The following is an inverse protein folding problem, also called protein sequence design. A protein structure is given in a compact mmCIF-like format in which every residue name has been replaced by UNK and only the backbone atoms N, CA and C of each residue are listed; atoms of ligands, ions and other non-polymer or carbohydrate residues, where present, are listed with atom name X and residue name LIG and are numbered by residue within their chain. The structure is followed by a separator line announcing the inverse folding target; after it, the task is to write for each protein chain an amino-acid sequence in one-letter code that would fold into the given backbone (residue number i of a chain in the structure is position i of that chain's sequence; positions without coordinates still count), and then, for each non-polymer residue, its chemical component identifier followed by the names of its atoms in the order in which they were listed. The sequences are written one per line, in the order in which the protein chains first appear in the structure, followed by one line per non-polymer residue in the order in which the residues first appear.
data_IF_150706006554
#
_entry.id   IF_150706006554
#
_cell.length_a   1.000
_cell.length_b   1.000
_cell.length_c   1.000
_cell.angle_alpha   90.00
_cell.angle_beta   90.00
_cell.angle_gamma   90.00
#
_symmetry.space_group_name_H-M   'P 1'
#
loop_
_entity.id
_entity.type
_entity.pdbx_description
1 polymer ?
#
# COMPACT_ATOMS: atom_id res chain seq x y z
N UNK A 1 -30.41 -114.22 4.62
CA UNK A 1 -30.64 -113.30 6.14
C UNK A 1 -30.30 -111.95 5.82
N UNK A 2 -31.60 -111.12 5.85
CA UNK A 2 -32.33 -110.81 6.41
C UNK A 2 -32.13 -109.52 7.43
N UNK A 3 -32.68 -108.52 7.44
CA UNK A 3 -33.34 -107.15 8.57
C UNK A 3 -31.83 -106.49 8.36
N UNK A 4 -32.14 -105.43 7.61
CA UNK A 4 -32.75 -104.38 7.62
C UNK A 4 -32.36 -102.54 8.54
N UNK A 5 -32.82 -101.47 8.54
CA UNK A 5 -32.20 -100.39 7.37
C UNK A 5 -32.22 -99.00 8.56
N UNK A 6 -31.46 -98.07 7.76
CA UNK A 6 -32.39 -96.75 8.18
C UNK A 6 -31.43 -95.71 7.97
N UNK A 7 -32.39 -94.82 7.31
CA UNK A 7 -32.19 -93.46 6.99
C UNK A 7 -31.27 -92.71 6.32
N UNK A 8 -31.72 -92.07 5.09
CA UNK A 8 -31.86 -90.49 4.00
C UNK A 8 -32.15 -89.51 5.64
N UNK A 9 -31.57 -88.30 5.33
CA UNK A 9 -31.62 -87.81 3.58
C UNK A 9 -30.62 -86.81 2.91
N UNK A 10 -31.03 -86.14 2.32
CA UNK A 10 -30.16 -84.71 1.53
C UNK A 10 -29.28 -83.93 2.30
N UNK A 11 -28.25 -83.18 1.90
CA UNK A 11 -27.59 -82.44 1.64
C UNK A 11 -26.36 -82.19 0.98
N UNK A 12 -26.01 -80.78 0.50
CA UNK A 12 -26.04 -80.48 -0.71
C UNK A 12 -24.63 -80.27 -1.44
N UNK A 13 -24.16 -80.32 -2.72
CA UNK A 13 -23.34 -79.59 -3.87
C UNK A 13 -23.15 -78.27 -3.35
N UNK A 14 -22.44 -77.62 -2.44
CA UNK A 14 -21.50 -76.26 -2.49
C UNK A 14 -20.25 -76.25 -1.74
N UNK A 15 -19.16 -76.51 -2.61
CA UNK A 15 -18.22 -76.28 -1.93
C UNK A 15 -17.18 -75.34 -3.23
N UNK A 16 -17.46 -74.64 -4.26
CA UNK A 16 -16.88 -73.99 -4.99
C UNK A 16 -17.62 -72.19 -5.39
N UNK A 17 -17.34 -71.57 -4.12
CA UNK A 17 -17.44 -69.96 -3.91
C UNK A 17 -17.02 -69.64 -2.60
N UNK A 18 -15.76 -69.64 -2.70
CA UNK A 18 -15.10 -68.59 -1.84
C UNK A 18 -14.04 -67.42 -2.72
N UNK A 19 -14.28 -67.37 -3.36
CA UNK A 19 -13.65 -66.55 -4.02
C UNK A 19 -14.39 -65.10 -4.72
N UNK A 20 -14.46 -63.74 -3.82
CA UNK A 20 -15.33 -62.50 -4.44
C UNK A 20 -16.81 -62.37 -3.66
N UNK A 21 -16.82 -61.66 -2.70
CA UNK A 21 -17.17 -60.31 -3.51
C UNK A 21 -16.31 -58.59 -2.39
N UNK A 22 -15.70 -58.60 -2.97
CA UNK A 22 -15.22 -57.54 -2.54
C UNK A 22 -14.96 -56.55 -3.47
N UNK A 23 -14.77 -56.70 -4.44
CA UNK A 23 -14.78 -55.95 -6.39
C UNK A 23 -16.03 -55.15 -5.94
N UNK A 24 -17.70 -55.83 -5.80
CA UNK A 24 -18.70 -55.01 -6.17
C UNK A 24 -18.96 -53.34 -5.12
N UNK A 25 -18.62 -53.32 -4.24
CA UNK A 25 -18.72 -52.44 -3.19
C UNK A 25 -18.03 -50.81 -3.88
N UNK A 26 -16.72 -51.26 -4.84
CA UNK A 26 -15.64 -49.91 -5.40
C UNK A 26 -16.26 -49.81 -6.43
N UNK A 27 -17.11 -50.07 -6.97
CA UNK A 27 -17.38 -49.88 -8.84
C UNK A 27 -18.51 -49.08 -8.37
N UNK A 28 -19.49 -49.80 -7.49
CA UNK A 28 -20.47 -48.56 -7.15
C UNK A 28 -20.56 -47.60 -6.84
N UNK A 29 -19.52 -47.23 -5.93
CA UNK A 29 -18.85 -45.76 -5.39
C UNK A 29 -18.48 -44.99 -6.30
N UNK A 30 -17.61 -45.47 -7.16
CA UNK A 30 -16.88 -44.66 -8.18
C UNK A 30 -18.09 -44.52 -9.73
N UNK A 31 -19.24 -45.33 -10.18
CA UNK A 31 -19.93 -44.79 -10.65
C UNK A 31 -21.27 -43.62 -10.12
N UNK A 32 -21.32 -44.34 -8.79
CA UNK A 32 -22.01 -42.58 -8.24
C UNK A 32 -21.28 -41.64 -7.93
N UNK A 33 -19.87 -41.17 -7.64
CA UNK A 33 -19.21 -39.85 -8.02
C UNK A 33 -19.09 -39.32 -9.36
N UNK A 34 -19.26 -40.66 -10.38
CA UNK A 34 -19.68 -39.76 -11.68
C UNK A 34 -20.79 -38.94 -11.72
N UNK A 35 -21.76 -39.92 -11.57
CA UNK A 35 -23.12 -39.09 -11.41
C UNK A 35 -23.48 -37.72 -10.49
N UNK A 36 -22.61 -38.09 -9.54
CA UNK A 36 -22.77 -36.92 -8.55
C UNK A 36 -21.83 -35.63 -8.79
N UNK A 37 -20.74 -35.99 -9.85
CA UNK A 37 -20.15 -34.88 -10.48
C UNK A 37 -20.99 -34.33 -11.76
N UNK A 38 -21.34 -35.21 -12.34
CA UNK A 38 -22.50 -34.93 -13.61
C UNK A 38 -23.27 -33.49 -13.49
N UNK A 39 -24.13 -33.76 -11.89
CA UNK A 39 -25.34 -33.12 -11.32
C UNK A 39 -24.55 -31.64 -10.96
N UNK A 40 -23.03 -31.55 -11.26
CA UNK A 40 -22.52 -30.26 -10.75
C UNK A 40 -21.67 -29.51 -11.87
N UNK A 41 -22.44 -28.01 -12.32
CA UNK A 41 -21.79 -27.26 -13.45
C UNK A 41 -20.23 -27.50 -13.40
N UNK A 42 -19.77 -27.55 -12.07
CA UNK A 42 -18.31 -26.87 -11.96
C UNK A 42 -17.56 -28.31 -11.51
N UNK A 43 -18.18 -29.44 -11.98
CA UNK A 43 -17.31 -30.90 -11.35
C UNK A 43 -17.40 -30.97 -9.34
N UNK A 44 -18.14 -30.03 -8.87
CA UNK A 44 -17.66 -30.27 -7.50
C UNK A 44 -19.26 -31.25 -6.64
N UNK A 45 -18.13 -32.00 -6.38
CA UNK A 45 -19.17 -32.65 -5.60
C UNK A 45 -19.59 -32.20 -3.90
N UNK A 46 -20.47 -31.84 -3.24
CA UNK A 46 -21.10 -31.69 -2.20
C UNK A 46 -20.64 -33.42 -1.19
N UNK A 47 -19.74 -32.97 0.11
CA UNK A 47 -19.51 -34.38 0.57
C UNK A 47 -19.88 -33.96 1.67
N UNK A 48 -20.93 -35.13 2.50
CA UNK A 48 -21.75 -35.31 3.33
C UNK A 48 -20.84 -36.44 4.60
N UNK A 49 -20.93 -36.40 5.76
CA UNK A 49 -20.87 -37.09 6.80
C UNK A 49 -20.41 -38.91 6.06
N UNK A 50 -21.69 -39.21 5.47
CA UNK A 50 -21.99 -40.15 5.37
C UNK A 50 -21.56 -41.21 4.13
N UNK A 51 -21.19 -40.03 3.15
CA UNK A 51 -20.40 -40.44 1.51
C UNK A 51 -18.75 -40.28 1.88
N UNK A 52 -17.94 -39.91 2.81
CA UNK A 52 -16.87 -39.32 3.58
C UNK A 52 -16.79 -40.97 3.63
N UNK A 53 -17.53 -41.27 4.81
CA UNK A 53 -17.10 -42.67 5.97
C UNK A 53 -16.94 -43.56 4.74
N UNK A 54 -18.13 -44.05 3.37
CA UNK A 54 -17.84 -44.29 2.03
C UNK A 54 -16.58 -44.52 1.95
N UNK A 55 -16.06 -43.59 1.17
CA UNK A 55 -14.84 -43.17 0.46
C UNK A 55 -13.62 -43.58 1.71
N UNK A 56 -13.57 -43.66 2.82
CA UNK A 56 -12.73 -43.84 4.00
C UNK A 56 -12.76 -45.54 4.30
N UNK A 57 -13.78 -46.36 3.97
CA UNK A 57 -13.84 -47.24 4.06
C UNK A 57 -13.30 -48.03 2.50
N UNK A 58 -12.43 -47.55 2.13
CA UNK A 58 -12.19 -48.60 0.88
C UNK A 58 -10.78 -48.71 0.71
N UNK A 59 -10.19 -49.98 0.87
CA UNK A 59 -9.25 -50.46 1.48
C UNK A 59 -7.89 -49.98 0.25
N UNK A 60 -7.02 -49.62 0.92
CA UNK A 60 -5.76 -49.28 0.37
C UNK A 60 -5.19 -50.36 -0.76
N UNK A 61 -4.88 -49.92 -1.84
CA UNK A 61 -4.47 -48.72 -2.93
C UNK A 61 -6.14 -47.98 -3.17
N UNK A 62 -6.76 -46.87 -3.23
CA UNK A 62 -7.69 -46.39 -3.69
C UNK A 62 -7.83 -46.12 -4.99
N UNK A 63 -8.75 -46.28 -5.85
CA UNK A 63 -8.99 -45.92 -7.46
C UNK A 63 -8.71 -44.97 -7.77
N UNK A 64 -8.81 -43.72 -6.78
CA UNK A 64 -8.74 -42.54 -7.12
C UNK A 64 -8.71 -41.04 -5.76
N UNK A 65 -7.74 -40.07 -6.56
CA UNK A 65 -6.92 -38.84 -4.75
C UNK A 65 -8.33 -38.33 -5.07
N UNK A 66 -8.54 -37.89 -4.02
CA UNK A 66 -9.74 -36.57 -3.27
C UNK A 66 -8.99 -35.58 -3.11
N UNK A 67 -9.59 -34.77 -3.93
CA UNK A 67 -9.41 -33.04 -3.25
C UNK A 67 -10.62 -32.13 -2.36
N UNK A 68 -10.21 -32.69 -1.18
CA UNK A 68 -11.65 -31.99 -0.13
C UNK A 68 -11.34 -30.18 0.03
N UNK A 69 -12.25 -29.36 0.07
CA UNK A 69 -11.82 -28.30 0.29
C UNK A 69 -12.69 -27.73 1.53
N UNK A 70 -12.76 -27.15 2.54
CA UNK A 70 -13.30 -26.61 3.88
C UNK A 70 -14.03 -25.67 3.93
N UNK A 71 -15.45 -25.76 3.59
CA UNK A 71 -15.90 -24.45 4.08
C UNK A 71 -16.82 -23.96 5.12
N UNK A 72 -17.07 -22.88 5.23
CA UNK A 72 -18.11 -22.57 6.35
C UNK A 72 -18.70 -21.15 6.45
N UNK A 73 -20.19 -21.02 5.94
CA UNK A 73 -20.92 -19.96 4.99
C UNK A 73 -20.75 -18.88 6.42
N UNK A 74 -21.00 -19.62 7.92
CA UNK A 74 -21.10 -18.09 8.80
C UNK A 74 -19.84 -17.58 9.03
N UNK A 75 -18.41 -18.06 8.03
CA UNK A 75 -17.82 -17.46 8.22
C UNK A 75 -17.36 -16.37 7.13
N UNK A 76 -18.03 -16.85 6.22
CA UNK A 76 -18.22 -15.51 4.85
C UNK A 76 -18.48 -14.35 5.29
N UNK A 77 -19.52 -14.16 5.92
CA UNK A 77 -19.81 -12.61 7.04
C UNK A 77 -18.69 -12.04 7.67
N UNK A 78 -17.70 -12.95 8.34
CA UNK A 78 -16.67 -12.72 9.54
C UNK A 78 -15.69 -12.59 9.16
N UNK A 79 -14.77 -13.27 7.87
CA UNK A 79 -13.84 -13.50 7.86
C UNK A 79 -13.13 -13.18 6.72
N UNK A 80 -11.51 -12.40 7.29
CA UNK A 80 -10.98 -11.15 7.12
C UNK A 80 -10.13 -11.69 5.92
N UNK A 81 -9.96 -13.02 5.13
CA UNK A 81 -9.40 -13.60 4.36
C UNK A 81 -10.83 -13.86 3.38
N UNK A 82 -10.75 -13.71 2.04
CA UNK A 82 -11.79 -14.10 1.06
C UNK A 82 -11.80 -15.39 0.92
N UNK A 83 -12.54 -15.93 2.01
CA UNK A 83 -13.03 -17.58 1.50
C UNK A 83 -14.04 -17.77 0.50
N UNK A 84 -14.99 -17.00 -0.14
CA UNK A 84 -15.63 -16.69 -1.49
C UNK A 84 -14.55 -16.43 -3.00
N UNK A 85 -13.15 -16.01 -2.26
CA UNK A 85 -12.49 -15.93 -3.59
C UNK A 85 -11.78 -17.10 -3.58
N UNK A 86 -11.04 -17.71 -3.02
CA UNK A 86 -10.77 -18.88 -2.48
C UNK A 86 -11.21 -20.13 -3.39
N UNK A 87 -12.84 -20.21 -3.17
CA UNK A 87 -14.01 -21.20 -3.05
C UNK A 87 -14.06 -20.81 -4.66
N UNK A 88 -13.95 -19.71 -5.32
CA UNK A 88 -13.97 -19.50 -6.71
C UNK A 88 -12.79 -20.03 -7.36
N UNK A 89 -11.47 -19.52 -7.16
CA UNK A 89 -10.27 -20.16 -7.67
C UNK A 89 -10.37 -21.85 -7.41
N UNK A 90 -10.71 -22.72 -6.30
CA UNK A 90 -10.98 -23.95 -6.11
C UNK A 90 -11.99 -24.31 -7.46
N UNK A 91 -13.29 -24.04 -6.89
CA UNK A 91 -14.19 -24.07 -8.19
C UNK A 91 -13.64 -24.13 -9.75
N UNK A 92 -12.56 -23.32 -10.08
CA UNK A 92 -12.36 -22.87 -11.56
C UNK A 92 -10.88 -24.13 -11.86
N UNK A 93 -10.31 -24.91 -10.46
CA UNK A 93 -9.52 -25.36 -10.70
C UNK A 93 -10.35 -26.75 -10.90
N UNK A 94 -11.37 -27.05 -10.59
CA UNK A 94 -12.38 -28.00 -10.74
C UNK A 94 -12.57 -27.92 -12.47
N UNK A 95 -13.46 -27.03 -12.72
CA UNK A 95 -13.50 -27.02 -14.11
C UNK A 95 -12.92 -26.98 -15.34
N UNK A 96 -11.88 -26.68 -14.91
CA UNK A 96 -10.68 -26.50 -15.86
C UNK A 96 -9.96 -27.60 -15.57
N UNK A 97 -9.86 -29.23 -14.97
CA UNK A 97 -9.80 -30.12 -15.09
C UNK A 97 -10.42 -31.22 -15.87
N UNK A 98 -11.69 -30.69 -16.21
CA UNK A 98 -13.02 -31.50 -16.40
C UNK A 98 -12.67 -31.17 -18.04
N UNK A 99 -12.89 -30.04 -18.43
CA UNK A 99 -12.32 -29.52 -19.63
C UNK A 99 -11.19 -30.06 -20.75
N UNK A 100 -9.87 -30.31 -19.31
CA UNK A 100 -8.57 -30.51 -19.98
C UNK A 100 -8.68 -32.30 -20.37
N UNK A 101 -9.50 -32.56 -19.09
CA UNK A 101 -10.13 -34.39 -19.42
C UNK A 101 -11.11 -34.94 -19.58
N UNK A 102 -11.15 -34.83 -20.76
CA UNK A 102 -12.62 -35.41 -21.58
C UNK A 102 -13.14 -36.55 -21.38
N UNK A 103 -12.19 -37.54 -20.68
CA UNK A 103 -12.32 -39.33 -20.47
C UNK A 103 -12.92 -39.62 -18.94
N UNK A 104 -13.42 -40.56 -19.25
CA UNK A 104 -14.20 -41.88 -18.28
C UNK A 104 -12.68 -41.92 -16.81
N UNK A 105 -11.82 -41.89 -17.49
CA UNK A 105 -10.84 -42.13 -16.70
C UNK A 105 -10.29 -41.02 -15.34
N UNK A 106 -11.05 -41.12 -14.32
CA UNK A 106 -11.05 -39.89 -13.20
C UNK A 106 -10.12 -40.69 -12.03
N UNK A 107 -8.97 -39.70 -12.50
CA UNK A 107 -7.89 -40.08 -11.41
C UNK A 107 -8.02 -39.40 -10.17
N UNK A 108 -9.16 -38.28 -10.20
CA UNK A 108 -9.39 -37.24 -9.10
C UNK A 108 -10.42 -36.97 -9.02
N UNK A 109 -10.93 -36.53 -7.95
CA UNK A 109 -12.62 -36.05 -7.26
C UNK A 109 -12.12 -34.62 -6.37
N UNK A 110 -12.64 -33.83 -6.69
CA UNK A 110 -13.27 -32.57 -5.86
C UNK A 110 -14.13 -32.53 -5.40
N UNK A 111 -14.04 -32.25 -4.10
CA UNK A 111 -15.11 -32.36 -3.26
C UNK A 111 -14.97 -30.78 -2.01
N UNK A 112 -16.52 -30.84 -1.62
CA UNK A 112 -16.43 -29.68 -0.93
C UNK A 112 -17.36 -30.26 0.51
N UNK A 113 -17.10 -29.82 1.30
CA UNK A 113 -17.47 -29.90 2.74
C UNK A 113 -17.83 -28.92 3.24
N UNK A 114 -19.54 -28.70 3.70
CA UNK A 114 -19.80 -27.21 4.84
C UNK A 114 -19.32 -27.62 6.15
N UNK A 115 -19.45 -26.60 6.72
CA UNK A 115 -19.13 -26.82 8.07
C UNK A 115 -20.35 -27.39 9.36
N UNK A 116 -21.64 -26.89 8.64
CA UNK A 116 -22.77 -26.85 9.14
C UNK A 116 -23.58 -28.42 9.38
N UNK A 117 -23.39 -28.65 8.01
CA UNK A 117 -23.33 -30.16 7.36
C UNK A 117 -22.98 -31.24 7.55
N UNK A 118 -21.61 -31.25 8.31
CA UNK A 118 -20.58 -32.48 8.41
C UNK A 118 -19.57 -32.13 9.01
N UNK A 119 -20.00 -31.49 10.61
CA UNK A 119 -19.17 -31.47 11.84
C UNK A 119 -18.03 -32.71 12.28
N UNK A 120 -18.69 -33.69 11.86
CA UNK A 120 -18.06 -34.99 12.74
C UNK A 120 -16.49 -35.18 11.52
N UNK A 121 -16.78 -34.99 10.03
CA UNK A 121 -15.94 -34.77 8.79
C UNK A 121 -14.75 -33.94 9.14
N UNK A 122 -14.94 -32.62 9.82
CA UNK A 122 -14.29 -30.89 10.10
C UNK A 122 -13.59 -32.17 11.66
N UNK A 123 -13.86 -32.38 12.24
CA UNK A 123 -12.98 -32.94 13.59
C UNK A 123 -12.40 -34.53 13.03
N UNK A 124 -12.69 -35.01 12.80
CA UNK A 124 -12.01 -36.33 12.08
C UNK A 124 -10.46 -35.82 11.02
N UNK A 125 -10.69 -34.54 10.68
CA UNK A 125 -9.56 -33.55 9.83
C UNK A 125 -8.78 -33.02 11.07
N UNK A 126 -9.04 -32.37 12.10
CA UNK A 126 -8.54 -32.05 13.15
C UNK A 126 -8.35 -30.52 12.34
N UNK A 127 -9.43 -29.66 11.30
CA UNK A 127 -9.59 -28.72 10.85
C UNK A 127 -9.83 -27.36 12.19
N UNK A 128 -9.02 -26.80 12.65
CA UNK A 128 -9.24 -25.42 13.36
C UNK A 128 -9.12 -24.34 12.67
N UNK A 129 -8.72 -24.15 11.69
CA UNK A 129 -8.91 -22.68 10.78
C UNK A 129 -9.61 -22.85 8.85
N UNK A 130 -9.59 -21.95 8.44
CA UNK A 130 -10.30 -22.22 7.18
C UNK A 130 -9.71 -20.36 6.84
N UNK A 131 -9.56 -20.64 5.20
CA UNK A 131 -9.38 -21.62 4.41
C UNK A 131 -8.32 -23.22 4.80
N UNK A 132 -9.35 -24.05 4.15
CA UNK A 132 -8.12 -25.31 4.43
C UNK A 132 -8.72 -25.89 3.51
N UNK A 133 -7.58 -26.53 2.43
CA UNK A 133 -7.48 -27.37 1.52
C UNK A 133 -6.22 -28.74 1.69
N UNK A 134 -7.57 -30.15 1.51
CA UNK A 134 -6.67 -31.23 1.90
C UNK A 134 -6.48 -32.00 0.59
N UNK A 135 -5.53 -33.17 0.18
CA UNK A 135 -5.40 -34.04 -0.43
C UNK A 135 -5.09 -35.42 0.07
N UNK A 136 -6.22 -36.40 -0.25
CA UNK A 136 -5.79 -37.65 0.23
C UNK A 136 -5.38 -38.57 -1.14
N UNK A 137 -3.93 -39.10 -1.33
CA UNK A 137 -3.84 -39.79 -2.06
C UNK A 137 -3.97 -41.09 -2.22
N UNK A 138 -3.81 -41.70 -3.28
CA UNK A 138 -4.17 -43.00 -3.83
C UNK A 138 -4.10 -44.09 -2.37
N UNK A 139 -2.17 -44.09 -2.40
CA UNK A 139 -1.79 -44.62 -1.58
C UNK A 139 -2.03 -44.21 0.11
N UNK A 140 -2.69 -44.76 1.15
CA UNK A 140 -3.05 -44.21 2.37
C UNK A 140 -2.68 -45.69 3.64
N UNK A 141 -1.91 -45.29 4.72
CA UNK A 141 -1.98 -46.16 5.44
C UNK A 141 -2.44 -46.02 6.44
N UNK A 142 -2.37 -44.52 7.02
CA UNK A 142 -3.66 -43.67 8.03
C UNK A 142 -3.70 -42.48 7.02
N UNK A 143 -4.93 -42.29 7.16
CA UNK A 143 -5.67 -41.02 6.70
C UNK A 143 -5.32 -39.95 7.36
N UNK A 144 -5.11 -39.63 8.58
CA UNK A 144 -4.81 -38.70 9.02
C UNK A 144 -3.50 -38.37 9.10
N UNK A 145 -2.74 -39.32 8.71
CA UNK A 145 -1.14 -38.84 8.85
C UNK A 145 -0.53 -38.48 7.30
N UNK A 146 -1.37 -39.04 6.40
CA UNK A 146 -0.56 -39.04 4.84
C UNK A 146 -1.52 -38.16 4.23
N UNK A 147 -2.53 -37.52 4.64
CA UNK A 147 -3.37 -36.61 3.84
C UNK A 147 -1.98 -35.23 4.15
N UNK A 148 -2.00 -34.77 2.38
CA UNK A 148 -0.97 -33.73 2.42
C UNK A 148 -2.10 -32.35 2.60
N UNK A 149 -1.88 -31.15 3.61
CA UNK A 149 -2.00 -30.45 3.59
C UNK A 149 -1.53 -28.81 2.84
N UNK A 150 -2.58 -27.99 2.08
CA UNK A 150 -1.81 -26.81 1.45
C UNK A 150 -1.79 -25.90 1.99
N UNK A 151 -0.36 -25.12 2.36
CA UNK A 151 0.12 -23.99 2.74
C UNK A 151 -0.51 -22.99 3.05
N UNK A 152 -0.49 -22.03 3.48
CA UNK A 152 -1.32 -20.50 3.66
C UNK A 152 -0.76 -19.49 2.17
N UNK A 153 0.33 -19.83 2.34
CA UNK A 153 1.02 -18.88 0.79
C UNK A 153 0.95 -20.12 -0.43
N UNK A 154 0.49 -20.98 -0.92
CA UNK A 154 -0.45 -21.83 -1.97
C UNK A 154 -1.73 -20.96 -1.99
N UNK A 155 -2.51 -20.76 -0.89
CA UNK A 155 -4.05 -19.92 -1.27
C UNK A 155 -3.70 -18.22 -1.97
N UNK A 156 -2.67 -18.08 -1.55
CA UNK A 156 -2.08 -16.32 -2.33
C UNK A 156 -1.91 -16.41 -4.04
N UNK A 157 -1.61 -17.51 -4.72
CA UNK A 157 -1.23 -17.47 -5.93
C UNK A 157 -2.77 -18.11 -6.94
N UNK A 158 -3.77 -18.25 -5.94
CA UNK A 158 -4.53 -18.66 -6.26
C UNK A 158 -4.74 -20.43 -7.32
N UNK A 159 -5.85 -20.64 -8.13
CA UNK A 159 -6.04 -21.80 -9.16
C UNK A 159 -4.62 -22.29 -9.21
N UNK A 160 -3.61 -21.34 -10.16
CA UNK A 160 -2.56 -21.88 -10.63
C UNK A 160 -1.83 -22.80 -9.11
N UNK A 161 -1.60 -22.05 -8.24
CA UNK A 161 -1.13 -22.77 -7.21
C UNK A 161 -1.41 -24.41 -6.35
N UNK A 162 -3.28 -24.12 -6.53
CA UNK A 162 -3.21 -25.16 -6.25
C UNK A 162 -3.87 -26.89 -7.26
N UNK A 163 -2.81 -25.98 -8.84
CA UNK A 163 -2.97 -27.01 -9.89
C UNK A 163 -1.50 -27.52 -9.22
N UNK A 164 -0.71 -26.77 -9.44
CA UNK A 164 0.79 -27.12 -8.87
C UNK A 164 0.55 -27.95 -7.77
N UNK A 165 0.15 -28.15 -6.59
CA UNK A 165 0.22 -28.84 -5.40
C UNK A 165 -0.68 -30.33 -5.84
N UNK A 166 -1.68 -30.19 -6.72
CA UNK A 166 -2.18 -31.67 -7.06
C UNK A 166 -0.97 -32.10 -7.61
N UNK A 167 -0.94 -31.83 -8.77
CA UNK A 167 0.16 -32.15 -9.74
C UNK A 167 1.09 -32.78 -9.30
N UNK A 168 1.84 -32.16 -7.92
CA UNK A 168 3.08 -32.47 -7.46
C UNK A 168 3.04 -33.50 -6.25
N UNK A 169 1.48 -33.78 -5.42
CA UNK A 169 1.73 -34.52 -4.62
C UNK A 169 0.78 -36.01 -5.07
N UNK A 170 -0.13 -35.28 -5.90
CA UNK A 170 -1.40 -36.78 -6.68
C UNK A 170 -0.91 -37.30 -7.75
N UNK A 171 -0.03 -37.13 -8.50
CA UNK A 171 0.92 -37.48 -9.95
C UNK A 171 -0.42 -37.15 -10.68
N UNK A 172 -1.16 -36.15 -11.17
CA UNK A 172 -2.28 -36.20 -12.16
C UNK A 172 -1.89 -34.84 -12.67
N UNK A 173 -1.61 -35.22 -14.14
CA UNK A 173 -2.25 -34.22 -15.03
C UNK A 173 -3.49 -33.34 -15.03
N UNK A 174 -3.60 -31.74 -14.54
CA UNK A 174 -4.63 -31.10 -14.67
C UNK A 174 -4.47 -30.24 -15.74
N UNK A 175 -3.50 -29.88 -16.70
CA UNK A 175 -3.43 -29.08 -17.77
C UNK A 175 -3.92 -27.38 -17.62
N UNK A 176 -3.53 -26.98 -18.24
CA UNK A 176 -4.06 -24.80 -18.37
C UNK A 176 -5.43 -24.35 -17.78
N UNK A 177 -5.16 -23.86 -17.05
CA UNK A 177 -6.14 -23.17 -16.03
C UNK A 177 -6.95 -21.89 -17.03
N UNK A 178 -8.64 -22.41 -17.12
CA UNK A 178 -9.02 -21.66 -17.96
C UNK A 178 -9.76 -20.78 -17.23
N UNK A 179 -9.02 -19.36 -16.83
CA UNK A 179 -9.81 -18.29 -16.26
C UNK A 179 -10.85 -17.25 -17.50
N UNK A 180 -11.78 -17.11 -16.85
CA UNK A 180 -12.77 -15.89 -18.10
C UNK A 180 -12.03 -14.82 -17.97
N UNK A 181 -11.70 -14.53 -18.77
CA UNK A 181 -11.26 -12.98 -19.64
C UNK A 181 -11.73 -11.80 -18.46
N UNK A 182 -10.92 -11.22 -17.99
CA UNK A 182 -10.87 -10.08 -17.29
C UNK A 182 -12.42 -9.02 -17.76
N UNK A 183 -11.98 -9.10 -18.99
CA UNK A 183 -13.02 -8.09 -19.86
C UNK A 183 -14.09 -8.85 -20.20
N UNK A 184 -15.41 -8.78 -20.26
CA UNK A 184 -16.24 -9.64 -20.89
C UNK A 184 -16.42 -9.17 -22.50
N UNK A 185 -16.59 -10.18 -22.98
CA UNK A 185 -16.55 -10.01 -24.94
C UNK A 185 -17.41 -8.84 -25.00
N UNK A 186 -19.04 -8.68 -24.78
CA UNK A 186 -19.59 -7.77 -25.31
C UNK A 186 -19.08 -6.02 -24.75
N UNK A 187 -18.35 -5.83 -23.83
CA UNK A 187 -17.05 -4.90 -23.31
C UNK A 187 -16.15 -4.38 -24.53
N UNK A 188 -15.80 -5.43 -24.99
CA UNK A 188 -14.13 -5.65 -26.10
C UNK A 188 -15.18 -5.52 -27.30
N UNK A 189 -16.58 -5.32 -27.77
CA UNK A 189 -17.18 -4.85 -28.39
C UNK A 189 -17.60 -4.03 -28.74
N UNK A 190 -17.77 -3.09 -27.17
CA UNK A 190 -18.23 -1.99 -27.39
C UNK A 190 -17.08 -1.12 -27.27
N UNK A 191 -15.36 -1.23 -26.67
CA UNK A 191 -14.51 -0.58 -27.00
C UNK A 191 -14.25 -0.99 -28.76
N UNK A 192 -14.04 -1.90 -29.21
CA UNK A 192 -13.97 -2.02 -30.64
C UNK A 192 -15.23 -1.17 -31.63
N UNK A 193 -15.86 -0.99 -30.89
CA UNK A 193 -17.15 0.13 -31.82
C UNK A 193 -16.74 1.61 -31.31
N UNK A 194 -16.40 1.87 -30.31
CA UNK A 194 -15.52 3.29 -29.97
C UNK A 194 -14.39 3.58 -30.88
N UNK A 195 -13.56 2.62 -31.09
CA UNK A 195 -12.38 2.98 -31.64
C UNK A 195 -13.00 2.54 -32.83
N UNK A 196 -13.79 1.98 -33.70
CA UNK A 196 -14.24 2.07 -35.06
C UNK A 196 -14.98 3.32 -35.11
N UNK A 197 -15.33 3.54 -34.42
CA UNK A 197 -16.05 4.99 -34.37
C UNK A 197 -15.05 6.67 -34.69
N UNK A 198 -13.81 6.17 -33.64
CA UNK A 198 -12.66 6.93 -33.59
C UNK A 198 -11.79 6.99 -34.86
N UNK A 199 -11.89 5.69 -35.04
CA UNK A 199 -10.97 5.80 -36.32
C UNK A 199 -10.85 6.87 -37.35
N UNK A 200 -11.61 7.27 -37.86
CA UNK A 200 -12.20 8.32 -39.07
C UNK A 200 -11.54 9.52 -38.62
N UNK A 201 -12.09 9.86 -37.05
CA UNK A 201 -11.14 11.29 -37.00
C UNK A 201 -9.79 11.23 -36.57
N UNK A 202 -9.40 10.11 -36.26
CA UNK A 202 -8.11 10.06 -35.94
C UNK A 202 -7.08 9.88 -37.20
N UNK A 203 -7.89 9.33 -38.11
CA UNK A 203 -7.29 8.86 -39.81
C UNK A 203 -6.61 10.92 -40.42
N UNK A 204 -8.25 11.43 -40.34
CA UNK A 204 -8.18 12.17 -40.79
C UNK A 204 -7.11 13.46 -40.28
N UNK A 205 -7.19 13.45 -38.91
CA UNK A 205 -5.82 14.07 -38.33
C UNK A 205 -4.74 13.88 -38.32
N UNK A 206 -4.48 12.39 -38.98
CA UNK A 206 -3.59 12.36 -38.98
C UNK A 206 -2.50 12.33 -40.38
N UNK A 207 -3.90 12.75 -41.23
CA UNK A 207 -3.31 13.34 -43.07
C UNK A 207 -3.18 14.24 -43.06
N UNK A 208 -3.62 14.95 -41.86
CA UNK A 208 -3.67 16.90 -42.08
C UNK A 208 -2.47 17.31 -41.52
N UNK A 209 -1.49 16.07 -41.13
CA UNK A 209 -0.23 16.40 -40.80
C UNK A 209 -0.64 17.40 -39.04
N UNK A 210 -1.81 17.34 -38.44
CA UNK A 210 -1.61 18.13 -37.43
C UNK A 210 -2.21 16.81 -36.18
N UNK A 211 -0.90 16.06 -35.92
CA UNK A 211 -0.36 14.99 -35.13
C UNK A 211 -0.48 15.52 -33.39
N UNK A 212 -1.64 14.40 -32.78
CA UNK A 212 -1.42 14.82 -31.42
C UNK A 212 -0.10 15.12 -30.40
N UNK A 213 1.11 14.56 -31.08
CA UNK A 213 2.36 14.81 -30.74
C UNK A 213 3.04 16.14 -31.46
N UNK A 214 2.30 17.06 -31.67
CA UNK A 214 2.89 18.13 -32.23
C UNK A 214 2.01 19.49 -31.59
N UNK A 215 0.96 18.93 -30.76
CA UNK A 215 0.16 20.21 -29.93
C UNK A 215 0.52 20.18 -28.69
N UNK A 216 1.30 21.89 -28.27
CA UNK A 216 1.68 21.59 -26.83
C UNK A 216 1.06 22.00 -25.97
N UNK A 217 -0.49 21.52 -26.06
CA UNK A 217 -1.19 21.42 -24.79
C UNK A 217 -1.06 19.55 -24.45
N UNK A 218 -0.74 19.07 -25.61
CA UNK A 218 -0.24 17.64 -24.92
C UNK A 218 0.71 17.05 -24.21
N UNK A 219 1.68 17.92 -25.20
CA UNK A 219 3.58 18.17 -23.96
C UNK A 219 3.04 18.84 -22.56
N UNK A 220 2.31 19.86 -22.75
CA UNK A 220 1.81 20.55 -21.80
C UNK A 220 1.09 19.51 -20.02
N UNK A 221 -0.24 18.94 -20.80
CA UNK A 221 -0.70 17.96 -19.76
C UNK A 221 -0.27 16.62 -19.72
N UNK A 222 0.60 16.07 -20.53
CA UNK A 222 1.83 14.63 -20.34
C UNK A 222 2.74 15.26 -18.88
N UNK A 223 3.53 16.35 -19.36
CA UNK A 223 4.51 17.00 -17.97
C UNK A 223 3.71 17.06 -17.04
N UNK A 224 2.77 18.10 -16.99
CA UNK A 224 1.72 17.57 -15.33
C UNK A 224 1.48 16.54 -14.98
N UNK A 225 1.06 15.18 -15.78
CA UNK A 225 0.97 14.12 -15.34
C UNK A 225 1.63 13.32 -14.73
N UNK A 226 3.18 13.41 -15.44
CA UNK A 226 4.73 13.24 -15.05
C UNK A 226 5.05 13.99 -13.65
N UNK A 227 4.83 15.00 -13.54
CA UNK A 227 5.23 16.24 -11.98
C UNK A 227 4.15 15.49 -11.26
N UNK A 228 2.65 14.79 -11.51
CA UNK A 228 1.65 14.57 -10.58
C UNK A 228 2.75 13.29 -9.89
N UNK A 229 2.96 12.40 -10.29
CA UNK A 229 3.21 11.01 -10.16
C UNK A 229 4.91 11.42 -9.31
N UNK A 230 5.83 12.21 -9.40
CA UNK A 230 6.60 12.45 -8.97
C UNK A 230 6.49 13.29 -7.20
N UNK A 231 5.36 14.11 -7.61
CA UNK A 231 5.33 14.82 -6.23
C UNK A 231 4.91 14.49 -5.28
N UNK A 232 3.55 13.23 -5.89
CA UNK A 232 2.94 12.06 -5.30
C UNK A 232 3.74 10.75 -4.50
N UNK A 233 4.92 11.20 -4.68
CA UNK A 233 6.42 10.13 -3.86
C UNK A 233 5.72 8.72 -4.53
N UNK A 234 5.06 8.74 -5.81
CA UNK A 234 5.08 6.76 -6.42
C UNK A 234 6.50 6.17 -6.36
N UNK A 235 7.61 6.53 -6.53
CA UNK A 235 8.91 6.27 -6.57
C UNK A 235 8.78 5.43 -5.17
N UNK A 236 8.66 5.97 -3.72
CA UNK A 236 9.22 5.57 -2.85
C UNK A 236 8.10 4.01 -2.63
N UNK A 237 6.25 4.30 -3.23
CA UNK A 237 5.62 3.28 -2.86
C UNK A 237 6.22 2.11 -3.68
N UNK A 238 6.49 2.56 -4.92
CA UNK A 238 7.09 1.21 -6.03
C UNK A 238 8.40 0.56 -5.65
N UNK A 239 9.08 1.67 -5.02
CA UNK A 239 11.00 0.85 -4.58
C UNK A 239 10.52 -0.08 -3.19
N UNK A 240 9.69 0.15 -2.54
CA UNK A 240 9.43 -0.46 -1.15
C UNK A 240 8.05 -1.51 -1.35
N UNK A 241 7.59 -1.32 -2.27
CA UNK A 241 6.32 -1.85 -2.92
C UNK A 241 5.29 -1.75 -1.57
N UNK A 242 5.12 -0.82 -1.31
CA UNK A 242 4.16 -0.24 -0.44
C UNK A 242 2.71 -0.18 -0.75
N UNK A 243 1.87 -0.99 -0.13
CA UNK A 243 0.30 -1.23 -0.62
C UNK A 243 -0.60 0.65 -0.75
N UNK A 244 -1.39 0.22 -1.66
CA UNK A 244 -2.01 1.14 -1.74
C UNK A 244 -2.96 1.69 -0.66
N UNK A 245 -3.51 0.85 0.13
CA UNK A 245 -4.37 1.06 1.40
C UNK A 245 -3.78 -0.15 2.30
N UNK A 246 -4.47 -0.16 3.32
CA UNK A 246 -4.31 -0.94 4.41
C UNK A 246 -5.20 -1.27 4.96
N UNK A 247 -5.76 -2.69 5.40
CA UNK A 247 -7.20 -3.03 5.82
C UNK A 247 -6.97 -2.65 7.51
N UNK A 248 -8.03 -1.99 8.03
CA UNK A 248 -7.89 -2.18 9.56
C UNK A 248 -8.10 -3.58 9.91
N UNK A 249 -7.16 -4.18 10.97
CA UNK A 249 -7.51 -5.43 11.55
C UNK A 249 -8.60 -5.49 12.61
N UNK A 250 -8.06 -4.13 13.57
CA UNK A 250 -8.93 -3.91 14.57
C UNK A 250 -10.26 -3.63 14.68
N UNK A 251 -10.70 -3.07 13.42
CA UNK A 251 -12.36 -2.54 13.31
C UNK A 251 -13.34 -3.83 12.31
N UNK A 252 -14.13 -4.10 13.29
CA UNK A 252 -15.25 -4.95 12.68
C UNK A 252 -15.85 -4.83 11.12
N UNK A 253 -15.10 -3.89 11.05
CA UNK A 253 -16.02 -3.10 9.44
C UNK A 253 -15.31 -3.30 8.45
N UNK A 254 -14.00 -3.41 8.76
CA UNK A 254 -12.96 -3.64 7.53
C UNK A 254 -12.82 -2.45 6.87
N UNK A 255 -12.56 -1.13 7.64
CA UNK A 255 -12.21 0.31 6.64
C UNK A 255 -10.90 0.12 6.58
N UNK A 256 -10.70 0.75 4.85
CA UNK A 256 -9.46 0.78 4.10
C UNK A 256 -8.63 2.00 5.11
N UNK A 257 -7.91 1.82 5.87
CA UNK A 257 -6.93 2.78 6.40
C UNK A 257 -6.17 3.24 4.89
N UNK A 258 -6.71 4.59 4.21
CA UNK A 258 -5.40 5.06 3.30
C UNK A 258 -4.22 6.38 3.89
N UNK A 259 -4.55 6.62 5.31
CA UNK A 259 -3.40 7.18 5.75
C UNK A 259 -2.65 6.85 6.72
N UNK A 260 -1.34 6.34 7.07
CA UNK A 260 -0.51 6.02 7.99
C UNK A 260 0.18 6.70 8.66
N UNK A 261 -0.15 6.44 10.56
CA UNK A 261 0.73 7.31 11.18
C UNK A 261 1.73 6.62 11.92
N UNK A 262 2.98 7.33 11.12
CA UNK A 262 4.25 7.50 11.12
C UNK A 262 5.56 7.69 10.03
N UNK A 263 6.55 8.34 10.51
CA UNK A 263 7.44 8.94 9.36
C UNK A 263 7.97 7.56 8.59
N UNK A 264 8.41 6.45 9.13
CA UNK A 264 8.92 5.42 8.13
C UNK A 264 8.03 4.67 6.79
N UNK A 265 6.79 5.03 7.15
CA UNK A 265 6.08 4.58 5.54
C UNK A 265 4.95 5.58 5.82
N UNK A 266 4.90 5.32 3.76
CA UNK A 266 3.98 6.07 3.20
C UNK A 266 2.84 5.10 2.60
N UNK A 267 1.42 5.23 2.23
CA UNK A 267 0.74 4.50 1.52
C UNK A 267 0.18 5.49 0.40
N UNK A 268 0.27 4.61 -0.95
CA UNK A 268 -0.13 5.05 -1.95
C UNK A 268 -1.15 6.15 -2.19
N UNK A 269 -2.35 5.74 -1.44
CA UNK A 269 -3.38 6.98 -1.50
C UNK A 269 -3.15 7.91 -0.89
N UNK A 270 -2.38 8.07 0.32
CA UNK A 270 -1.73 8.87 0.52
C UNK A 270 -0.79 9.99 0.19
N UNK A 271 -0.13 9.36 -0.52
CA UNK A 271 0.92 10.24 -1.82
C UNK A 271 0.07 10.78 -2.94
N UNK A 272 -0.51 10.12 -3.32
CA UNK A 272 -1.94 10.64 -4.53
C UNK A 272 -2.49 11.55 -3.80
N UNK A 273 -3.26 11.86 -2.79
CA UNK A 273 -3.91 12.85 -1.88
C UNK A 273 -2.62 13.86 -1.99
N UNK A 274 -2.02 13.66 -1.18
CA UNK A 274 -1.08 14.80 -1.07
C UNK A 274 -0.57 15.20 -2.83
N UNK A 275 -0.12 14.93 -3.27
CA UNK A 275 0.26 14.92 -5.08
C UNK A 275 -0.65 15.77 -5.74
N UNK A 276 -2.02 15.43 -5.41
CA UNK A 276 -2.83 16.58 -5.84
C UNK A 276 -3.25 17.61 -5.13
N UNK A 277 -2.97 17.70 -3.74
CA UNK A 277 -2.94 19.36 -3.59
C UNK A 277 -1.79 19.86 -3.81
N UNK A 278 -0.87 19.45 -3.80
CA UNK A 278 0.46 20.34 -4.80
C UNK A 278 0.28 20.65 -5.72
N UNK A 279 -0.01 19.80 -6.54
CA UNK A 279 -0.59 19.60 -8.25
C UNK A 279 -1.91 20.87 -7.93
N UNK A 280 -2.58 21.09 -7.66
CA UNK A 280 -3.67 21.91 -7.85
C UNK A 280 -3.18 23.48 -7.45
N UNK A 281 -2.58 23.76 -6.52
CA UNK A 281 -1.62 24.88 -6.09
C UNK A 281 -0.89 25.22 -6.83
N UNK A 282 -0.29 24.47 -7.86
CA UNK A 282 0.69 24.46 -8.83
C UNK A 282 -0.57 25.37 -9.98
N UNK A 283 -1.34 24.56 -10.61
CA UNK A 283 -2.06 25.01 -11.59
C UNK A 283 -2.80 26.24 -11.00
N UNK A 284 -3.40 26.41 -9.73
CA UNK A 284 -3.98 27.58 -9.07
C UNK A 284 -3.20 28.66 -9.49
N UNK A 285 -2.12 28.62 -8.91
CA UNK A 285 -0.85 30.02 -9.26
C UNK A 285 -0.60 30.14 -10.84
N UNK A 286 -0.50 28.66 -11.54
CA UNK A 286 -0.09 29.78 -13.19
C UNK A 286 -1.48 29.78 -13.59
N UNK A 287 -3.08 29.64 -13.23
CA UNK A 287 -4.25 30.07 -13.80
C UNK A 287 -4.18 31.81 -12.50
N UNK A 288 -3.59 32.37 -11.99
CA UNK A 288 -3.60 33.65 -11.57
C UNK A 288 -2.70 34.68 -12.38
N UNK A 289 -1.49 33.91 -12.52
CA UNK A 289 -0.22 34.98 -13.11
C UNK A 289 -0.91 34.76 -14.63
N UNK A 290 -1.30 33.98 -15.13
CA UNK A 290 -1.44 33.95 -17.24
C UNK A 290 -3.16 34.24 -17.06
N UNK A 291 -3.46 33.42 -16.75
CA UNK A 291 -5.50 33.64 -16.86
C UNK A 291 -6.26 35.18 -16.15
N UNK A 292 -6.03 35.16 -15.02
CA UNK A 292 -6.95 35.99 -14.24
C UNK A 292 -6.21 37.24 -14.38
N UNK A 293 -5.08 37.31 -15.11
CA UNK A 293 -4.07 38.87 -15.49
C UNK A 293 -5.34 39.72 -16.78
N UNK A 294 -6.03 38.64 -17.67
CA UNK A 294 -6.70 39.06 -18.86
C UNK A 294 -8.28 39.27 -18.80
N UNK A 295 -8.11 39.13 -17.73
CA UNK A 295 -10.03 39.61 -17.63
C UNK A 295 -10.31 40.73 -17.36
N UNK A 296 -11.17 40.98 -18.31
CA UNK A 296 -11.48 42.78 -18.43
C UNK A 296 -12.14 43.76 -17.43
N UNK A 297 -12.87 42.91 -16.44
CA UNK A 297 -13.77 43.08 -15.14
C UNK A 297 -12.85 43.08 -13.93
N UNK A 298 -12.84 44.00 -13.21
CA UNK A 298 -11.84 43.92 -12.22
C UNK A 298 -12.63 43.48 -11.19
N UNK A 299 -13.97 43.82 -11.22
CA UNK A 299 -14.74 43.02 -10.09
C UNK A 299 -14.72 41.43 -9.87
N UNK A 300 -14.41 40.70 -11.09
CA UNK A 300 -14.14 39.32 -11.35
C UNK A 300 -13.05 38.56 -10.84
N UNK A 301 -11.79 39.41 -11.42
CA UNK A 301 -10.71 39.23 -11.37
C UNK A 301 -10.03 39.01 -9.64
N UNK A 302 -10.39 40.18 -8.91
CA UNK A 302 -10.23 40.57 -7.78
C UNK A 302 -10.83 39.39 -6.54
N UNK A 303 -12.19 38.98 -7.31
CA UNK A 303 -12.72 37.67 -6.40
C UNK A 303 -12.01 36.34 -6.72
N UNK A 304 -11.76 36.20 -7.81
CA UNK A 304 -11.08 35.16 -8.73
C UNK A 304 -9.51 35.07 -7.91
N UNK A 305 -8.67 35.95 -7.61
CA UNK A 305 -7.66 35.57 -6.71
C UNK A 305 -7.73 36.31 -5.59
N UNK A 306 -8.98 36.50 -4.87
CA UNK A 306 -8.99 35.90 -3.50
C UNK A 306 -9.84 34.45 -3.10
N UNK A 307 -10.12 33.95 -3.95
CA UNK A 307 -10.28 32.67 -4.27
C UNK A 307 -9.34 31.83 -4.27
N UNK A 308 -8.87 32.12 -5.04
CA UNK A 308 -7.37 31.15 -5.21
C UNK A 308 -5.92 31.42 -4.14
N UNK A 309 -6.12 32.52 -3.69
CA UNK A 309 -5.17 32.87 -2.22
C UNK A 309 -6.07 31.76 -1.15
N UNK A 310 -7.18 31.86 -1.15
CA UNK A 310 -7.65 31.13 0.12
C UNK A 310 -7.56 29.16 -0.17
N UNK A 311 -8.06 28.93 -1.08
CA UNK A 311 -7.77 27.50 -1.69
C UNK A 311 -6.39 27.24 -1.52
N UNK A 312 -5.51 27.90 -1.91
CA UNK A 312 -4.00 27.91 -2.10
C UNK A 312 -3.85 27.98 -0.31
N UNK A 313 -4.03 28.97 0.48
CA UNK A 313 -3.63 28.74 2.07
C UNK A 313 -4.66 27.47 2.50
N UNK A 314 -5.89 27.18 2.13
CA UNK A 314 -6.45 25.90 3.08
C UNK A 314 -5.82 24.96 2.64
N UNK A 315 -4.93 24.75 1.33
CA UNK A 315 -4.40 22.97 1.07
C UNK A 315 -3.42 23.02 1.50
N UNK A 316 -2.33 24.17 1.86
CA UNK A 316 -1.00 24.33 2.51
C UNK A 316 -1.35 23.91 3.94
N UNK A 317 -2.32 24.71 4.73
CA UNK A 317 -2.84 24.19 6.23
C UNK A 317 -2.76 23.15 6.14
N UNK A 318 -3.92 22.09 5.43
CA UNK A 318 -4.35 20.81 5.10
C UNK A 318 -2.71 19.80 4.93
N UNK A 319 -2.18 20.27 4.31
CA UNK A 319 -0.68 19.66 4.32
C UNK A 319 0.37 19.69 5.85
N UNK A 320 0.47 20.88 6.25
CA UNK A 320 1.09 21.29 7.47
C UNK A 320 0.72 19.95 8.76
N UNK A 321 -1.15 20.40 8.69
CA UNK A 321 -1.86 19.42 9.51
C UNK A 321 -1.89 18.14 9.11
N UNK A 322 -2.04 17.12 8.37
CA UNK A 322 -1.37 16.08 7.98
C UNK A 322 -0.17 15.84 8.18
N UNK A 323 0.83 17.05 7.85
CA UNK A 323 2.45 16.04 8.45
C UNK A 323 3.01 16.16 9.89
N UNK A 324 1.75 16.96 10.67
CA UNK A 324 2.24 17.42 12.00
C UNK A 324 1.27 15.72 12.72
N UNK A 325 0.19 15.80 12.22
CA UNK A 325 -0.50 14.62 12.84
C UNK A 325 0.77 12.96 12.51
N UNK A 326 1.28 12.71 11.21
CA UNK A 326 1.62 12.15 11.06
C UNK A 326 2.95 11.89 11.63
N UNK A 327 3.81 12.92 11.83
CA UNK A 327 5.49 12.82 12.50
C UNK A 327 5.64 13.25 13.90
N UNK A 328 4.17 13.49 14.42
CA UNK A 328 4.15 13.95 15.97
C UNK A 328 4.80 15.47 16.37
N UNK A 329 5.88 16.09 15.31
CA UNK A 329 6.71 17.47 15.40
C UNK A 329 5.34 18.19 14.82
N UNK A 330 4.94 19.09 15.79
CA UNK A 330 4.43 20.55 16.11
C UNK A 330 5.47 21.39 15.38
N UNK A 331 5.20 21.37 13.64
CA UNK A 331 5.70 22.38 12.55
C UNK A 331 5.76 23.62 13.26
N UNK A 332 6.59 24.53 14.34
CA UNK A 332 6.52 25.76 14.46
C UNK A 332 6.50 26.79 13.21
N UNK A 333 5.19 27.73 12.78
CA UNK A 333 4.98 28.23 12.15
C UNK A 333 6.34 29.29 12.26
N UNK A 334 8.20 28.65 11.40
CA UNK A 334 8.64 29.75 11.13
C UNK A 334 7.87 31.01 10.76
N UNK A 335 7.91 31.83 11.04
CA UNK A 335 7.36 33.29 11.10
C UNK A 335 8.75 34.13 10.29
N UNK A 336 9.29 34.16 9.29
CA UNK A 336 10.54 34.63 8.81
C UNK A 336 11.09 36.14 9.58
N UNK A 337 12.03 35.61 10.42
CA UNK A 337 12.20 36.48 11.26
C UNK A 337 11.88 38.21 11.30
N UNK A 338 11.43 39.50 11.34
CA UNK A 338 10.86 40.17 11.25
C UNK A 338 11.53 41.58 9.92
N UNK A 339 12.83 41.04 9.70
CA UNK A 339 13.64 41.59 8.68
C UNK A 339 13.76 41.45 7.14
N UNK A 340 13.10 40.20 6.82
CA UNK A 340 12.82 40.41 5.25
C UNK A 340 11.77 41.11 4.91
N UNK A 341 10.57 40.88 6.10
CA UNK A 341 9.37 41.72 5.62
C UNK A 341 9.52 42.97 5.76
N UNK A 342 10.30 43.64 7.24
CA UNK A 342 10.20 44.70 7.39
C UNK A 342 10.84 45.32 6.27
N UNK A 343 12.20 44.91 5.67
CA UNK A 343 12.18 45.53 3.96
C UNK A 343 11.50 45.62 2.65
N UNK A 344 10.50 44.63 2.74
CA UNK A 344 9.52 44.86 1.91
C UNK A 344 9.09 45.77 2.24
N UNK A 345 8.38 45.78 3.51
CA UNK A 345 7.52 46.80 4.15
C UNK A 345 7.75 48.22 3.85
N UNK A 346 8.81 47.80 4.45
CA UNK A 346 9.67 49.69 4.96
C UNK A 346 9.99 50.38 2.94
N UNK A 347 9.96 49.30 2.20
CA UNK A 347 9.97 49.97 0.75
C UNK A 347 9.25 50.30 -0.07
N UNK A 348 7.61 49.54 0.54
CA UNK A 348 6.22 49.81 0.31
C UNK A 348 5.83 51.18 0.64
N UNK A 349 6.29 51.58 2.18
CA UNK A 349 5.81 52.82 3.11
C UNK A 349 6.90 54.11 2.32
N UNK A 350 8.20 53.63 2.32
CA UNK A 350 8.59 54.62 1.10
C UNK A 350 8.55 54.86 0.28
N UNK A 351 7.51 54.02 -0.51
CA UNK A 351 6.86 54.45 -2.26
C UNK A 351 8.09 53.84 -3.08
N UNK A 352 9.29 52.88 -3.23
CA UNK A 352 9.98 52.25 -3.49
C UNK A 352 9.90 51.17 -4.08
N UNK A 353 10.29 50.87 -5.39
CA UNK A 353 9.90 49.78 -5.78
C UNK A 353 11.36 49.15 -6.55
N UNK A 354 11.14 47.73 -6.89
CA UNK A 354 12.57 47.02 -6.86
C UNK A 354 13.40 47.85 -8.88
N UNK A 355 12.55 48.59 -8.94
CA UNK A 355 13.30 49.30 -10.18
C UNK A 355 13.96 50.44 -9.95
N UNK A 356 13.79 51.00 -8.86
CA UNK A 356 14.86 52.42 -8.10
C UNK A 356 16.43 51.90 -7.49
N UNK A 357 16.71 51.08 -7.41
CA UNK A 357 17.88 50.87 -6.94
C UNK A 357 18.44 50.83 -5.84
N UNK A 358 17.81 51.64 -5.14
CA UNK A 358 17.61 51.78 -4.01
C UNK A 358 18.79 51.30 -2.93
N UNK A 359 20.38 51.46 -2.53
CA UNK A 359 20.57 50.78 -1.17
C UNK A 359 19.71 50.92 0.02
N UNK A 360 20.13 49.61 0.18
CA UNK A 360 19.20 49.07 1.39
C UNK A 360 19.76 50.37 2.81
N UNK A 361 20.83 50.65 2.71
CA UNK A 361 21.64 51.65 3.89
C UNK A 361 20.16 52.71 4.08
N UNK A 362 20.14 53.45 2.85
CA UNK A 362 19.01 54.35 2.92
C UNK A 362 18.13 54.26 3.21
N UNK A 363 17.36 53.19 2.79
CA UNK A 363 15.59 52.58 3.83
C UNK A 363 15.82 52.35 4.69
N UNK A 364 16.79 52.15 5.56
CA UNK A 364 16.97 51.75 6.61
C UNK A 364 17.10 53.11 7.53
N UNK A 365 17.71 53.90 7.26
CA UNK A 365 17.90 55.36 7.62
C UNK A 365 16.37 56.43 7.61
N UNK A 366 15.96 56.16 6.64
CA UNK A 366 14.42 56.99 6.36
C UNK A 366 13.53 56.14 7.38
N UNK A 367 13.70 54.84 7.79
CA UNK A 367 12.50 53.82 8.52
C UNK A 367 13.04 54.01 10.16
N UNK A 368 14.43 54.49 9.81
CA UNK A 368 14.54 54.02 11.90
C UNK A 368 14.85 52.90 12.18
N UNK A 369 15.48 52.32 11.34
CA UNK A 369 15.36 50.44 11.65
C UNK A 369 16.92 49.97 11.57
N UNK A 370 16.91 49.55 12.76
CA UNK A 370 18.82 48.86 12.63
C UNK A 370 19.24 48.04 11.54
N UNK A 371 20.34 47.93 10.91
CA UNK A 371 20.68 46.69 10.66
C UNK A 371 20.99 45.55 11.14
N UNK A 372 21.06 44.43 9.77
CA UNK A 372 21.14 43.07 10.28
C UNK A 372 22.25 43.08 10.87
N UNK A 373 23.55 43.45 10.96
CA UNK A 373 24.96 43.23 11.38
C UNK A 373 24.78 43.49 12.48
N UNK A 374 24.29 44.85 13.01
CA UNK A 374 23.85 45.07 14.19
C UNK A 374 23.17 43.75 15.46
N UNK A 375 22.33 44.18 14.71
CA UNK A 375 21.01 43.13 15.35
C UNK A 375 21.75 41.60 16.01
N UNK A 376 22.11 41.41 14.93
CA UNK A 376 23.33 40.12 15.11
C UNK A 376 24.16 40.17 16.01
N UNK A 377 25.06 41.30 16.32
CA UNK A 377 25.82 41.43 17.15
C UNK A 377 25.34 41.69 18.21
N UNK A 378 24.13 42.63 18.27
CA UNK A 378 23.74 42.16 19.71
C UNK A 378 23.02 40.72 20.27
N UNK A 379 22.35 39.83 19.25
CA UNK A 379 21.88 38.80 19.89
C UNK A 379 23.74 37.89 20.03
N UNK A 380 24.52 37.60 19.32
CA UNK A 380 25.60 37.36 19.87
C UNK A 380 26.41 37.73 20.66
N UNK A 381 25.93 38.91 21.49
CA UNK A 381 26.65 39.03 23.06
C UNK A 381 25.66 39.26 23.86
N UNK A 382 24.38 39.01 23.67
CA UNK A 382 23.45 38.91 24.39
C UNK A 382 23.64 37.11 25.06
N UNK A 383 24.09 36.25 24.12
CA UNK A 383 24.74 35.19 24.05
C UNK A 383 25.46 35.14 25.12
N UNK A 384 27.02 35.83 24.82
CA UNK A 384 27.76 35.78 25.28
C UNK A 384 27.88 35.80 27.12
N UNK A 385 27.44 36.78 27.11
CA UNK A 385 27.11 37.95 28.44
C UNK A 385 26.07 36.68 29.37
N UNK A 386 25.56 35.59 28.72
CA UNK A 386 24.50 35.33 29.14
C UNK A 386 25.62 33.57 29.67
N UNK A 387 26.12 33.03 28.69
CA UNK A 387 27.30 32.31 28.74
C UNK A 387 28.43 33.00 30.23
N UNK A 388 28.89 33.73 30.14
CA UNK A 388 29.78 34.10 31.05
C UNK A 388 29.45 34.25 32.38
N UNK A 389 27.94 34.59 32.45
CA UNK A 389 26.95 34.64 34.11
C UNK A 389 26.59 33.36 34.29
N UNK A 390 26.70 32.24 33.03
CA UNK A 390 26.29 30.54 33.97
C UNK A 390 27.31 30.08 34.72
N UNK A 391 26.58 29.13 35.89
CA UNK A 391 27.86 28.67 36.87
C UNK A 391 28.24 26.95 36.44
N UNK A 392 27.49 26.32 35.45
CA UNK A 392 26.88 25.32 34.93
C UNK A 392 28.00 24.98 34.32
N UNK A 393 29.00 23.79 34.10
CA UNK A 393 29.49 23.18 33.69
C UNK A 393 29.23 22.99 32.11
N UNK A 394 28.07 22.47 31.41
CA UNK A 394 28.01 22.15 29.81
C UNK A 394 28.32 23.47 29.40
N UNK A 395 27.76 24.73 29.43
CA UNK A 395 27.57 25.81 28.31
C UNK A 395 28.81 26.36 28.72
N UNK A 396 29.89 26.55 29.62
CA UNK A 396 31.48 27.04 29.82
C UNK A 396 31.88 25.78 29.13
N UNK A 397 31.68 24.68 28.74
CA UNK A 397 32.59 23.43 28.58
C UNK A 397 33.16 24.04 27.11
N UNK A 398 31.64 24.60 26.31
CA UNK A 398 31.74 25.13 24.56
C UNK A 398 32.70 26.45 24.87
N UNK A 399 33.16 26.95 25.92
CA UNK A 399 34.45 28.05 25.78
C UNK A 399 35.77 27.13 25.93
N UNK A 400 36.07 26.07 26.54
CA UNK A 400 37.15 24.97 26.72
C UNK A 400 37.10 24.41 25.44
N UNK A 401 36.36 24.07 24.71
CA UNK A 401 36.73 23.51 22.89
C UNK A 401 37.46 24.06 22.46
N UNK A 402 38.53 24.42 23.30
CA UNK A 402 39.85 24.33 22.53
C UNK A 402 40.41 23.21 21.15
N UNK A 403 40.07 23.64 19.56
CA UNK A 403 39.90 22.88 19.13
C UNK A 403 41.10 22.55 18.36
N UNK A 404 42.39 22.70 18.73
CA UNK A 404 44.03 22.27 18.00
C UNK A 404 44.32 21.53 17.32
N UNK A 405 43.08 21.31 16.91
CA UNK A 405 43.65 19.67 15.77
C UNK A 405 42.70 19.73 14.30
N UNK A 406 42.41 20.65 13.91
CA UNK A 406 41.72 20.58 12.56
C UNK A 406 42.52 21.12 11.69
N UNK A 407 43.35 20.08 10.78
CA UNK A 407 44.01 20.57 9.40
C UNK A 407 43.18 21.81 8.82
N UNK A 408 44.39 22.88 8.45
CA UNK A 408 43.10 24.67 7.58
C UNK A 408 42.95 23.47 6.04
N UNK A 409 41.61 23.79 5.66
CA UNK A 409 40.78 23.37 4.39
C UNK A 409 41.58 24.66 3.68
N UNK A 410 41.69 24.09 2.54
CA UNK A 410 41.64 25.14 1.43
C UNK A 410 40.49 25.90 1.04
N UNK A 411 40.85 27.36 1.62
CA UNK A 411 39.60 27.98 1.04
C UNK A 411 39.52 29.41 2.06
N UNK A 412 37.99 29.88 2.20
CA UNK A 412 38.21 31.11 3.03
C UNK A 412 38.33 30.33 5.09
N UNK A 413 39.20 30.89 5.54
CA UNK A 413 39.52 30.92 6.94
C UNK A 413 38.25 30.19 7.61
N UNK A 414 38.26 29.39 8.57
CA UNK A 414 36.87 29.48 9.92
C UNK A 414 36.54 30.43 10.19
N UNK A 415 35.48 31.41 10.45
CA UNK A 415 35.78 32.26 11.93
C UNK A 415 35.50 31.45 12.77
N UNK A 416 36.36 31.98 14.14
CA UNK A 416 35.74 31.39 15.33
C UNK A 416 34.79 32.21 16.14
N UNK A 417 34.38 31.55 16.82
CA UNK A 417 33.07 32.50 17.80
C UNK A 417 33.67 33.19 18.41
N UNK A 418 34.81 32.39 19.41
CA UNK A 418 35.62 33.81 20.40
C UNK A 418 36.44 34.97 19.58
N UNK A 419 36.84 35.03 18.59
CA UNK A 419 37.22 36.27 17.96
C UNK A 419 35.89 36.76 16.89
N UNK A 420 35.09 36.28 16.45
CA UNK A 420 33.69 36.86 16.28
C UNK A 420 33.41 37.92 17.92
N UNK A 421 33.03 36.90 18.48
CA UNK A 421 32.64 38.05 19.97
C UNK A 421 33.70 39.19 20.48
N UNK A 422 35.01 38.74 20.28
CA UNK A 422 36.29 39.97 20.44
C UNK A 422 36.20 41.04 19.53
N UNK A 423 35.76 40.89 18.47
CA UNK A 423 36.09 42.20 17.21
C UNK A 423 34.53 42.81 17.47
N UNK A 424 33.59 42.01 17.42
CA UNK A 424 32.03 42.48 18.36
C UNK A 424 32.21 43.47 19.74
N UNK A 425 33.11 43.01 20.81
CA UNK A 425 32.84 43.71 21.69
C UNK A 425 34.34 44.88 21.89
N UNK A 426 34.80 44.80 20.51
CA UNK A 426 36.21 45.95 20.69
C UNK A 426 35.29 46.87 19.94
N UNK A 427 34.37 46.65 19.00
CA UNK A 427 33.35 47.39 17.83
C UNK A 427 32.83 48.46 18.86
N UNK A 428 32.29 47.76 20.20
CA UNK A 428 31.11 48.55 21.34
C UNK A 428 32.31 49.08 22.39
N UNK A 429 33.51 48.89 22.89
CA UNK A 429 34.33 49.01 23.33
C UNK A 429 33.70 48.46 24.95
N UNK A 430 33.69 47.36 25.03
CA UNK A 430 32.67 46.47 25.87
C UNK A 430 33.75 45.64 26.70
N UNK A 431 33.82 45.81 28.13
CA UNK A 431 35.05 44.62 28.59
C UNK A 431 34.05 43.53 29.16
N UNK A 432 34.95 42.99 29.43
CA UNK A 432 34.38 41.27 29.81
C UNK A 432 33.87 41.45 31.47
N UNK A 433 33.96 41.91 32.01
CA UNK A 433 33.76 41.80 33.52
C UNK A 433 32.43 42.97 33.59
N UNK A 434 32.00 43.65 32.38
CA UNK A 434 30.82 44.56 32.57
C UNK A 434 29.82 43.26 32.28
N UNK A 435 30.60 41.73 31.99
CA UNK A 435 29.20 40.43 31.45
C UNK A 435 28.21 40.48 33.01
N UNK A 436 28.54 40.92 34.12
CA UNK A 436 28.53 40.43 35.66
C UNK A 436 27.48 41.33 36.00
N UNK A 437 27.38 42.74 34.84
CA UNK A 437 26.08 43.45 35.90
C UNK A 437 25.47 43.46 34.26
N UNK A 438 24.18 42.53 34.61
CA UNK A 438 22.89 42.30 33.41
C UNK A 438 22.61 43.20 33.09
N UNK A 439 22.36 44.71 33.99
CA UNK A 439 22.09 46.14 33.25
C UNK A 439 22.76 46.73 32.39
N UNK A 440 23.67 46.89 33.04
CA UNK A 440 24.76 47.36 31.91
C UNK A 440 25.01 47.24 31.05
N UNK A 441 25.20 45.44 30.92
CA UNK A 441 25.77 44.70 29.77
C UNK A 441 24.47 44.59 28.74
N UNK A 442 22.95 44.65 29.14
CA UNK A 442 21.53 45.17 28.20
C UNK A 442 21.78 46.73 27.59
N UNK A 443 22.11 47.58 28.63
CA UNK A 443 21.85 49.10 28.06
C UNK A 443 23.36 48.70 27.09
N UNK A 444 24.22 48.46 27.21
CA UNK A 444 25.55 49.16 26.47
C UNK A 444 24.69 48.12 24.87
N UNK A 445 24.81 46.89 25.14
CA UNK A 445 24.46 46.04 23.77
C UNK A 445 23.26 46.09 23.04
N UNK A 446 22.40 47.01 23.55
CA UNK A 446 20.90 47.23 22.92
C UNK A 446 21.23 47.76 21.77
N UNK A 447 20.79 47.66 20.52
CA UNK A 447 20.74 48.81 19.73
C UNK A 447 19.14 49.00 19.39
N UNK A 448 19.51 50.38 19.27
CA UNK A 448 17.79 50.98 19.04
C UNK A 448 17.61 51.32 17.74
N UNK A 449 16.10 50.99 17.23
CA UNK A 449 15.85 50.53 16.06
C UNK A 449 14.69 49.73 15.68
#
# INVERSE_FOLDING_TARGET
MAISPIHSPLLPITLLFLLSPIITHSNDLHSELIHLRSKSPLGLIHLKDSLLQRILSIPSPKPFSSLIFFDARQLHAKSENSIPSVKYEFSLLSSSYLTNNPGNNTHIFFFIIEFEESKSSFEFFDVKSIPHVRLVPVRVDDVKKDCVRMGASGFSMGAVSMKEFVETNANVYVGPIHTRPVIPKKMMMVIGAGFLIWSPYLVKRFVIGNTILQDKYVWMSGSILVYFFSVAGTMFTIIRKAPLFLMDRNDPAGRSIMFYQGAGMQLGAEGFAVGFLYTIVGLLLAFMTHVSVRLKNKGTQNLLMALGLFVSFWAVQKVIYLNNWKTGYGIHPYWPSRWKQIKILASWLCGLTRGDRVRNKIIREKVGVASVEEKMREGRLRWFGHVMRSMDAPVRRCERLALDRFRRSIGRPKKYWREVIKHDMEQLQLTKDMTLDRKVWRSRIRVEG
#
